data_IF_225633508086
#
_entry.id   IF_225633508086
#
_cell.length_a   1.000
_cell.length_b   1.000
_cell.length_c   1.000
_cell.angle_alpha   90.00
_cell.angle_beta   90.00
_cell.angle_gamma   90.00
#
_symmetry.space_group_name_H-M   'P 1'
#
loop_
_entity.id
_entity.type
_entity.pdbx_description
1 polymer ?
#
# COMPACT_ATOMS: atom_id res chain seq x y z
N UNK A 1 -41.75 -18.16 -41.65
CA UNK A 1 -40.14 -18.47 -40.75
C UNK A 1 -40.58 -20.06 -40.58
N UNK A 2 -39.13 -20.87 -40.65
CA UNK A 2 -39.37 -22.44 -40.20
C UNK A 2 -39.15 -22.83 -39.27
N UNK A 3 -39.40 -23.91 -38.28
CA UNK A 3 -39.53 -24.43 -37.15
C UNK A 3 -37.66 -24.08 -36.94
N UNK A 4 -36.91 -24.58 -38.03
CA UNK A 4 -35.38 -24.22 -37.90
C UNK A 4 -34.73 -23.34 -37.98
N UNK A 5 -35.39 -22.23 -38.42
CA UNK A 5 -34.92 -20.55 -37.98
C UNK A 5 -35.21 -20.35 -36.77
N UNK A 6 -36.34 -20.76 -36.13
CA UNK A 6 -37.14 -20.07 -34.86
C UNK A 6 -35.74 -20.90 -33.56
N UNK A 7 -35.62 -21.93 -34.25
CA UNK A 7 -34.66 -22.55 -33.32
C UNK A 7 -33.43 -22.55 -33.13
N UNK A 8 -32.20 -21.63 -34.28
CA UNK A 8 -31.31 -21.22 -34.52
C UNK A 8 -31.44 -19.63 -34.07
N UNK A 9 -32.63 -19.36 -33.80
CA UNK A 9 -32.38 -17.70 -33.84
C UNK A 9 -32.72 -17.78 -31.79
N UNK A 10 -33.45 -18.64 -31.49
CA UNK A 10 -33.35 -18.94 -30.38
C UNK A 10 -32.10 -19.05 -29.52
N UNK A 11 -31.26 -20.40 -29.75
CA UNK A 11 -30.02 -20.79 -29.53
C UNK A 11 -29.09 -19.65 -29.62
N UNK A 12 -28.82 -19.18 -30.68
CA UNK A 12 -27.97 -17.76 -30.95
C UNK A 12 -28.70 -16.61 -29.59
N UNK A 13 -29.89 -16.40 -29.69
CA UNK A 13 -30.21 -14.85 -28.51
C UNK A 13 -29.79 -15.74 -27.33
N UNK A 14 -29.80 -16.95 -27.28
CA UNK A 14 -29.36 -17.58 -25.76
C UNK A 14 -27.90 -17.32 -25.29
N UNK A 15 -26.75 -17.83 -26.51
CA UNK A 15 -25.90 -17.58 -26.31
C UNK A 15 -25.00 -16.05 -26.50
N UNK A 16 -25.96 -15.07 -26.74
CA UNK A 16 -25.74 -13.89 -27.12
C UNK A 16 -25.79 -13.81 -25.53
N UNK A 17 -26.79 -13.86 -24.83
CA UNK A 17 -27.30 -13.39 -23.54
C UNK A 17 -26.60 -13.93 -22.65
N UNK A 18 -25.95 -15.40 -22.83
CA UNK A 18 -25.09 -16.01 -21.95
C UNK A 18 -23.64 -15.43 -21.84
N UNK A 19 -22.91 -15.03 -23.07
CA UNK A 19 -21.48 -14.17 -23.20
C UNK A 19 -21.84 -12.97 -22.82
N UNK A 20 -22.86 -12.06 -23.19
CA UNK A 20 -23.47 -10.82 -22.25
C UNK A 20 -22.87 -10.69 -20.71
N UNK A 21 -23.81 -11.60 -20.03
CA UNK A 21 -23.61 -11.68 -18.74
C UNK A 21 -22.40 -12.33 -18.04
N UNK A 22 -21.87 -12.77 -18.37
CA UNK A 22 -20.59 -13.59 -17.98
C UNK A 22 -19.61 -12.14 -18.36
N UNK A 23 -19.49 -11.42 -19.22
CA UNK A 23 -18.74 -10.17 -19.61
C UNK A 23 -19.04 -9.25 -18.58
N UNK A 24 -20.79 -9.31 -18.37
CA UNK A 24 -20.88 -8.01 -16.88
C UNK A 24 -20.24 -8.37 -15.82
N UNK A 25 -20.71 -9.88 -15.40
CA UNK A 25 -20.03 -10.35 -14.33
C UNK A 25 -18.40 -10.40 -13.83
N UNK A 26 -17.42 -10.84 -15.21
CA UNK A 26 -15.99 -10.31 -15.14
C UNK A 26 -15.62 -8.78 -14.97
N UNK A 27 -16.26 -7.84 -15.71
CA UNK A 27 -16.07 -6.51 -15.45
C UNK A 27 -16.29 -6.00 -14.46
N UNK A 28 -17.53 -6.32 -13.52
CA UNK A 28 -17.66 -6.34 -12.09
C UNK A 28 -17.07 -6.96 -10.76
N UNK A 29 -16.42 -8.00 -11.43
CA UNK A 29 -15.55 -8.68 -10.26
C UNK A 29 -14.58 -7.57 -10.58
N UNK A 30 -14.07 -7.27 -11.44
CA UNK A 30 -12.50 -6.41 -11.51
C UNK A 30 -12.76 -5.40 -10.80
N UNK A 31 -13.67 -4.77 -11.05
CA UNK A 31 -14.11 -3.49 -10.19
C UNK A 31 -13.97 -3.25 -9.18
N UNK A 32 -15.21 -4.71 -8.56
CA UNK A 32 -14.68 -4.52 -6.97
C UNK A 32 -13.25 -5.27 -6.34
N UNK A 33 -12.63 -5.71 -6.92
CA UNK A 33 -11.36 -5.93 -6.93
C UNK A 33 -10.27 -4.91 -6.32
N UNK A 34 -10.40 -3.75 -7.58
CA UNK A 34 -9.89 -3.00 -7.35
C UNK A 34 -10.16 -1.66 -6.39
N UNK A 35 -11.98 -2.06 -5.84
CA UNK A 35 -11.94 -1.07 -5.21
C UNK A 35 -11.61 -1.34 -3.92
N UNK A 36 -11.53 -2.98 -3.72
CA UNK A 36 -11.09 -3.79 -2.17
C UNK A 36 -9.49 -3.03 -2.21
N UNK A 37 -8.77 -3.27 -3.61
CA UNK A 37 -7.68 -2.80 -2.72
C UNK A 37 -7.39 -1.52 -2.64
N UNK A 38 -7.89 -0.40 -3.12
CA UNK A 38 -7.98 0.96 -2.65
C UNK A 38 -8.44 1.18 -1.61
N UNK A 39 -9.42 0.22 -1.14
CA UNK A 39 -10.01 0.38 0.29
C UNK A 39 -8.62 0.06 1.25
N UNK A 40 -8.06 -1.22 0.86
CA UNK A 40 -6.94 -1.86 1.77
C UNK A 40 -5.82 -0.16 1.35
N UNK A 41 -4.72 0.50 0.70
CA UNK A 41 -4.41 1.34 0.46
C UNK A 41 -4.98 2.53 1.51
N UNK A 42 -6.15 2.55 1.68
CA UNK A 42 -6.33 3.81 2.75
C UNK A 42 -6.35 3.34 4.08
N UNK A 43 -6.47 1.95 4.23
CA UNK A 43 -5.96 1.32 6.14
C UNK A 43 -4.59 1.66 6.03
N UNK A 44 -4.16 0.85 5.07
CA UNK A 44 -2.86 1.28 4.94
C UNK A 44 -1.93 2.70 5.43
N UNK A 45 -2.17 4.13 4.68
CA UNK A 45 -2.53 4.98 4.91
C UNK A 45 -2.70 5.53 6.52
N UNK A 46 -3.78 5.04 7.52
CA UNK A 46 -4.19 5.21 8.35
C UNK A 46 -2.94 4.28 9.56
N UNK A 47 -3.23 3.67 9.08
CA UNK A 47 -1.94 2.33 10.00
C UNK A 47 -0.41 3.26 9.94
N UNK A 48 0.21 3.40 8.81
CA UNK A 48 1.28 4.32 8.96
C UNK A 48 1.13 5.67 9.55
N UNK A 49 0.47 6.17 9.17
CA UNK A 49 -0.13 7.80 10.73
C UNK A 49 -0.33 6.99 12.24
N UNK A 50 -0.67 5.57 12.31
CA UNK A 50 -0.38 5.14 13.96
C UNK A 50 0.57 5.07 14.06
N UNK A 51 1.43 4.16 13.07
CA UNK A 51 2.62 3.99 12.74
C UNK A 51 4.03 4.73 14.27
N UNK A 52 3.84 5.83 12.62
CA UNK A 52 4.63 7.04 12.52
C UNK A 52 4.56 7.96 14.18
N UNK A 53 3.44 7.65 14.76
CA UNK A 53 3.54 8.61 15.93
C UNK A 53 3.75 7.23 17.14
N UNK A 54 3.48 6.12 17.29
CA UNK A 54 4.10 4.81 17.84
C UNK A 54 5.68 4.99 17.81
N UNK A 55 6.31 5.02 16.82
CA UNK A 55 7.56 5.24 16.66
C UNK A 55 7.97 6.47 17.19
N UNK A 56 7.42 7.77 17.52
CA UNK A 56 7.58 9.09 17.94
C UNK A 56 7.51 8.87 19.59
N UNK A 57 6.67 8.35 20.01
CA UNK A 57 6.63 7.82 21.39
C UNK A 57 7.70 6.68 21.83
N UNK A 58 7.87 5.77 21.28
CA UNK A 58 9.09 4.55 21.45
C UNK A 58 10.42 5.59 21.60
N UNK A 59 10.84 6.09 20.39
CA UNK A 59 12.12 6.80 20.91
C UNK A 59 11.88 8.05 21.54
N UNK A 60 11.00 8.43 22.36
CA UNK A 60 10.89 9.56 23.72
C UNK A 60 10.85 8.41 24.67
N UNK A 61 10.36 7.30 24.79
CA UNK A 61 10.88 6.37 25.61
C UNK A 61 12.32 5.53 26.21
N UNK A 62 12.91 5.77 24.38
CA UNK A 62 14.23 5.40 24.49
C UNK A 62 15.06 5.62 25.40
N UNK A 63 15.75 5.09 25.98
CA UNK A 63 16.44 5.36 27.31
C UNK A 63 17.41 4.43 27.26
N UNK A 64 19.07 5.22 27.80
CA UNK A 64 20.06 4.12 27.87
C UNK A 64 20.41 3.10 29.06
N UNK A 65 18.93 2.94 29.84
CA UNK A 65 19.23 1.56 30.59
C UNK A 65 17.90 0.81 30.32
N UNK A 66 17.41 0.74 29.12
CA UNK A 66 15.95 0.20 29.04
C UNK A 66 16.79 -1.49 28.11
N UNK A 67 16.32 -2.49 29.24
CA UNK A 67 16.53 -4.02 28.68
C UNK A 67 15.16 -4.45 27.60
N UNK A 68 15.63 -4.13 26.33
CA UNK A 68 14.19 -4.00 25.54
C UNK A 68 13.76 -2.99 24.91
N UNK A 69 13.13 -3.10 23.92
CA UNK A 69 12.45 -1.72 23.26
C UNK A 69 11.25 -2.43 22.78
N UNK A 70 9.91 -1.89 22.50
CA UNK A 70 9.14 -1.97 21.92
C UNK A 70 8.86 -1.67 20.89
N UNK A 71 8.75 -2.48 19.58
CA UNK A 71 8.65 -2.15 18.03
C UNK A 71 7.05 -1.93 18.37
N UNK A 72 6.54 -1.26 16.50
CA UNK A 72 5.47 -0.85 16.21
C UNK A 72 5.14 -2.54 15.67
N UNK A 73 3.99 -3.04 15.51
CA UNK A 73 3.26 -4.18 15.09
C UNK A 73 3.52 -3.98 12.87
N UNK A 74 3.90 -4.96 12.51
CA UNK A 74 3.14 -5.35 11.01
C UNK A 74 2.02 -4.80 10.44
N UNK A 75 2.47 -4.06 9.91
CA UNK A 75 1.33 -3.43 8.37
C UNK A 75 0.91 -4.84 7.95
N UNK A 76 -0.47 -5.44 7.30
CA UNK A 76 -0.99 -6.46 6.78
C UNK A 76 -1.15 -5.69 5.10
N UNK A 77 -1.00 -6.41 4.27
CA UNK A 77 -0.90 -6.69 3.20
C UNK A 77 -2.17 -7.85 2.57
N UNK A 78 -2.98 -8.85 3.15
CA UNK A 78 -3.52 -9.73 2.51
C UNK A 78 -4.34 -9.48 1.25
N UNK A 79 -5.29 -8.45 0.95
CA UNK A 79 -6.07 -7.97 0.27
C UNK A 79 -4.70 -7.58 -1.04
N UNK A 80 -3.62 -7.23 -1.04
CA UNK A 80 -3.09 -6.91 -2.27
C UNK A 80 -2.45 -8.80 -3.15
N UNK A 81 -2.41 -8.88 -1.67
CA UNK A 81 -1.54 -10.72 -2.07
C UNK A 81 -2.57 -11.35 -2.74
N UNK A 82 -3.90 -11.44 -2.78
CA UNK A 82 -4.94 -11.97 -3.26
C UNK A 82 -5.18 -11.38 -4.36
N UNK A 83 -5.53 -10.09 -4.15
CA UNK A 83 -6.45 -9.42 -5.74
C UNK A 83 -5.82 -8.67 -6.69
N UNK A 84 -4.39 -7.94 -6.46
CA UNK A 84 -3.56 -7.39 -7.02
C UNK A 84 -3.40 -8.25 -8.27
N UNK A 85 -2.61 -9.54 -8.61
CA UNK A 85 -2.43 -10.53 -9.67
C UNK A 85 -3.77 -10.25 -10.48
N UNK A 86 -4.66 -10.08 -10.30
CA UNK A 86 -6.50 -10.43 -11.17
C UNK A 86 -6.58 -9.18 -11.40
N UNK A 87 -5.99 -7.93 -11.10
CA UNK A 87 -6.68 -6.30 -11.19
C UNK A 87 -5.06 -5.76 -12.30
N UNK A 88 -4.22 -6.28 -12.02
CA UNK A 88 -2.50 -5.51 -12.54
C UNK A 88 -2.52 -5.08 -14.09
N UNK A 89 -3.39 -6.47 -14.67
CA UNK A 89 -3.45 -6.14 -16.21
C UNK A 89 -4.47 -4.78 -16.86
N UNK A 90 -5.64 -4.84 -15.69
CA UNK A 90 -6.74 -3.67 -16.08
C UNK A 90 -6.11 -2.25 -15.65
N UNK A 91 -4.80 -2.51 -14.62
CA UNK A 91 -4.46 -1.32 -14.25
C UNK A 91 -3.24 -0.37 -15.38
N UNK A 92 -3.43 1.09 -15.07
CA UNK A 92 -2.04 1.60 -15.97
C UNK A 92 -0.88 1.60 -15.47
N UNK A 93 -0.28 1.93 -16.41
CA UNK A 93 1.48 1.87 -15.72
C UNK A 93 1.52 2.42 -14.61
N UNK A 94 1.42 3.33 -14.80
CA UNK A 94 1.72 4.49 -13.67
C UNK A 94 0.99 4.22 -12.07
N UNK A 95 -0.87 3.72 -12.05
CA UNK A 95 -0.63 2.63 -10.87
C UNK A 95 -0.68 2.05 -10.26
N UNK A 96 0.07 0.67 -11.26
CA UNK A 96 1.18 -0.24 -10.67
C UNK A 96 2.03 0.24 -10.38
N UNK A 97 2.73 0.78 -10.87
CA UNK A 97 4.25 1.98 -10.24
C UNK A 97 3.73 2.46 -9.25
N UNK A 98 2.47 3.08 -8.89
CA UNK A 98 2.23 3.96 -7.58
C UNK A 98 1.78 2.74 -6.39
N UNK A 99 0.90 1.99 -6.69
CA UNK A 99 0.46 0.57 -6.03
C UNK A 99 2.14 -0.15 -5.13
N UNK A 100 2.89 -0.91 -6.78
CA UNK A 100 3.87 -1.51 -5.76
C UNK A 100 4.97 -0.28 -4.73
N UNK A 101 4.89 0.55 -5.19
CA UNK A 101 5.78 1.46 -4.23
C UNK A 101 5.24 1.74 -2.98
N UNK A 102 3.60 1.94 -2.84
CA UNK A 102 3.27 1.62 -1.42
C UNK A 102 3.38 0.26 -0.77
N UNK A 103 3.50 -0.88 -1.75
CA UNK A 103 3.55 -2.21 -0.55
C UNK A 103 5.19 -1.92 -0.39
N UNK A 104 6.09 -1.69 -1.15
CA UNK A 104 7.44 -1.77 -1.05
C UNK A 104 8.11 -1.11 0.15
N UNK A 105 7.40 0.26 0.55
CA UNK A 105 7.07 0.60 1.75
C UNK A 105 6.48 0.19 3.09
N UNK A 106 5.61 -0.53 2.76
CA UNK A 106 5.29 -1.54 4.02
C UNK A 106 5.60 -2.69 3.97
N UNK A 107 6.75 -3.35 3.07
CA UNK A 107 7.38 -4.76 3.00
C UNK A 107 8.93 -4.36 3.76
N UNK A 108 9.04 -2.86 3.45
CA UNK A 108 10.43 -2.24 4.06
C UNK A 108 10.50 -2.20 5.64
N UNK A 109 9.36 -1.57 6.08
CA UNK A 109 9.05 -1.32 7.12
C UNK A 109 8.67 -2.57 8.25
N UNK A 110 8.14 -3.87 7.76
CA UNK A 110 7.92 -4.92 8.14
C UNK A 110 8.72 -5.67 8.41
N UNK A 111 9.63 -5.77 7.30
CA UNK A 111 10.90 -6.20 7.27
C UNK A 111 12.31 -5.36 8.42
N UNK A 112 12.03 -4.14 8.30
CA UNK A 112 12.72 -3.38 9.44
C UNK A 112 11.90 -4.02 10.93
N UNK A 113 11.00 -3.71 11.34
CA UNK A 113 10.17 -4.38 12.22
C UNK A 113 10.82 -5.83 12.80
N UNK A 114 10.86 -6.98 11.36
CA UNK A 114 11.41 -8.22 11.83
C UNK A 114 12.80 -8.48 12.36
N UNK A 115 13.64 -7.70 12.09
CA UNK A 115 15.22 -7.18 13.00
C UNK A 115 15.29 -7.68 14.21
N UNK A 116 15.75 -8.82 14.35
CA UNK A 116 16.13 -8.85 15.95
C UNK A 116 17.00 -9.01 16.89
N UNK A 117 18.04 -8.05 16.02
CA UNK A 117 19.24 -7.66 15.98
C UNK A 117 19.82 -6.37 16.76
N UNK A 118 18.57 -5.64 17.58
CA UNK A 118 18.42 -4.84 18.27
C UNK A 118 19.47 -4.69 19.55
N UNK A 119 20.65 -4.90 19.12
CA UNK A 119 21.04 -5.22 21.03
C UNK A 119 22.06 -3.58 21.64
N UNK A 120 21.82 -2.78 20.72
CA UNK A 120 22.74 -1.77 21.31
C UNK A 120 21.62 -0.37 21.01
N UNK A 121 21.60 0.39 21.91
CA UNK A 121 21.29 2.37 21.63
C UNK A 121 21.01 2.36 20.31
N UNK A 122 22.50 2.61 19.80
CA UNK A 122 22.59 2.95 18.27
C UNK A 122 21.94 2.55 17.71
N UNK A 123 22.04 1.14 17.66
CA UNK A 123 21.21 0.57 16.55
C UNK A 123 19.76 0.58 16.65
N UNK A 124 19.32 0.67 17.65
CA UNK A 124 17.61 1.31 18.13
C UNK A 124 17.62 2.03 17.22
N UNK A 125 18.10 3.20 17.62
CA UNK A 125 17.43 4.26 17.27
C UNK A 125 17.98 4.67 16.03
N UNK A 126 19.02 3.62 15.08
CA UNK A 126 18.86 3.66 13.36
C UNK A 126 17.70 3.22 13.44
N UNK A 127 17.16 2.31 13.97
CA UNK A 127 15.93 1.22 13.49
C UNK A 127 15.08 2.04 13.09
N UNK A 128 14.61 2.71 14.24
CA UNK A 128 13.23 3.42 14.40
C UNK A 128 13.14 5.16 13.61
N UNK A 129 14.57 5.28 13.00
CA UNK A 129 14.57 6.38 11.83
C UNK A 129 14.41 5.39 10.42
N UNK A 130 14.78 4.60 10.42
CA UNK A 130 14.49 3.30 9.16
C UNK A 130 13.07 3.39 9.15
N UNK A 131 12.62 2.95 10.39
CA UNK A 131 10.64 2.55 10.14
C UNK A 131 10.06 3.99 9.92
N UNK A 132 10.55 4.94 10.84
CA UNK A 132 9.79 6.54 10.54
C UNK A 132 10.00 6.62 9.29
N UNK A 133 11.33 6.53 8.60
CA UNK A 133 11.14 7.07 7.18
C UNK A 133 10.19 6.19 6.11
N UNK A 134 10.19 4.64 6.52
CA UNK A 134 9.26 4.05 5.96
C UNK A 134 7.48 4.59 5.88
N UNK A 135 7.31 4.80 7.19
CA UNK A 135 5.98 5.28 6.84
C UNK A 135 5.59 6.63 6.67
N UNK A 136 6.53 7.38 6.90
CA UNK A 136 6.11 9.03 6.27
C UNK A 136 6.14 8.96 5.03
N UNK A 137 6.63 8.24 3.59
CA UNK A 137 7.06 8.11 3.10
C UNK A 137 6.03 7.17 2.21
N UNK A 138 5.14 6.15 3.01
CA UNK A 138 4.60 5.58 2.62
C UNK A 138 3.37 6.09 2.84
N UNK A 139 3.39 7.14 3.74
CA UNK A 139 2.06 7.74 4.41
C UNK A 139 1.44 8.81 3.38
N UNK A 140 2.66 9.51 2.68
CA UNK A 140 2.86 10.57 1.56
C UNK A 140 2.56 9.75 0.28
N UNK A 141 3.26 8.65 -0.36
CA UNK A 141 2.81 8.04 -1.22
C UNK A 141 1.69 7.48 -1.62
N UNK A 142 0.88 6.79 -0.43
CA UNK A 142 -0.60 6.18 -0.59
C UNK A 142 -1.39 7.28 -0.52
N UNK A 143 -1.27 8.71 -0.15
CA UNK A 143 -1.96 9.70 0.47
C UNK A 143 -2.53 10.36 -1.30
N UNK A 144 -0.88 10.54 -2.24
CA UNK A 144 -0.66 11.10 -3.46
C UNK A 144 -1.53 10.20 -4.17
N UNK A 145 -1.68 8.86 -4.31
CA UNK A 145 -2.09 7.89 -4.66
C UNK A 145 -3.90 7.98 -4.51
N UNK A 146 -4.36 8.30 -3.35
CA UNK A 146 -6.04 7.97 -3.29
C UNK A 146 -6.61 9.17 -3.65
N UNK A 147 -5.28 10.67 -4.12
CA UNK A 147 -6.48 11.85 -4.51
C UNK A 147 -5.69 11.54 -6.04
N UNK A 148 -4.81 11.24 -6.45
CA UNK A 148 -4.33 11.58 -8.07
C UNK A 148 -4.92 10.09 -8.88
N UNK A 149 -5.84 9.20 -8.11
CA UNK A 149 -6.07 7.81 -9.00
C UNK A 149 -4.51 7.00 -9.25
N UNK A 150 -3.38 7.45 -9.16
CA UNK A 150 -2.28 6.99 -10.24
C UNK A 150 -1.57 7.64 -11.13
N UNK A 151 -2.57 8.61 -11.99
CA UNK A 151 -2.48 9.44 -12.83
C UNK A 151 -0.97 10.09 -13.03
N UNK A 152 -0.66 10.83 -12.17
CA UNK A 152 1.01 10.98 -11.45
C UNK A 152 1.51 10.22 -10.51
N UNK A 153 2.86 10.01 -10.84
CA UNK A 153 3.65 9.81 -10.00
C UNK A 153 4.15 10.54 -8.68
N UNK A 154 4.24 9.78 -7.66
CA UNK A 154 4.41 10.35 -6.21
C UNK A 154 5.66 11.05 -6.63
N UNK A 155 7.18 10.30 -6.94
CA UNK A 155 8.27 10.36 -7.22
C UNK A 155 8.72 11.43 -8.23
N UNK A 156 8.00 12.03 -9.00
CA UNK A 156 8.22 13.15 -9.65
C UNK A 156 7.52 14.62 -8.64
N UNK A 157 6.54 14.45 -7.44
CA UNK A 157 6.77 15.87 -6.76
C UNK A 157 8.02 16.06 -5.69
N UNK A 158 9.03 16.60 -6.70
CA UNK A 158 10.09 16.73 -5.79
C UNK A 158 10.20 17.58 -4.31
N UNK A 159 9.08 18.67 -4.12
CA UNK A 159 8.89 19.87 -3.38
C UNK A 159 8.48 18.75 -2.28
N UNK A 160 7.44 18.10 -2.19
CA UNK A 160 6.65 16.85 -1.12
C UNK A 160 8.18 15.57 -0.85
N UNK A 161 9.17 15.33 -1.73
CA UNK A 161 10.33 14.66 -1.24
C UNK A 161 11.04 15.38 -0.35
N UNK A 162 11.28 16.61 -0.61
CA UNK A 162 12.29 17.47 -0.11
C UNK A 162 11.86 18.18 1.08
N UNK A 163 10.67 17.94 1.38
CA UNK A 163 9.82 18.38 2.64
C UNK A 163 9.64 16.78 3.79
N UNK A 164 9.59 15.48 2.70
CA UNK A 164 9.36 14.11 3.68
C UNK A 164 11.07 14.22 4.18
N UNK A 165 12.15 14.97 3.17
CA UNK A 165 13.41 14.28 3.81
C UNK A 165 13.54 15.49 5.18
N UNK A 166 13.27 16.58 4.86
CA UNK A 166 13.57 17.53 6.28
C UNK A 166 12.80 17.03 7.25
N UNK A 167 11.20 16.28 7.57
CA UNK A 167 11.16 15.71 8.62
C UNK A 167 12.10 14.68 9.18
N UNK A 168 12.53 13.71 8.29
CA UNK A 168 12.72 12.55 8.42
C UNK A 168 14.57 13.00 9.26
N UNK A 169 14.77 13.86 8.55
CA UNK A 169 15.96 14.92 9.14
C UNK A 169 15.68 15.02 10.33
N UNK A 170 15.24 15.94 11.09
CA UNK A 170 14.70 16.60 11.96
C UNK A 170 14.30 15.35 13.35
N UNK A 171 13.75 14.47 12.61
CA UNK A 171 13.27 13.13 13.36
C UNK A 171 14.87 12.83 13.68
N UNK A 172 15.46 12.41 12.57
CA UNK A 172 16.55 11.63 13.04
C UNK A 172 17.55 12.47 13.82
N UNK A 173 18.05 13.68 13.67
CA UNK A 173 18.72 14.95 14.62
C UNK A 173 18.38 15.00 15.94
N UNK A 174 17.17 15.00 16.50
CA UNK A 174 16.61 14.75 17.57
C UNK A 174 17.01 13.31 18.48
N UNK A 175 17.35 12.33 18.04
CA UNK A 175 17.38 11.46 18.42
C UNK A 175 18.82 9.99 17.70
N UNK A 176 19.80 10.86 17.14
CA UNK A 176 20.86 10.39 16.87
C UNK A 176 22.15 10.87 17.29
N UNK A 177 21.71 12.24 17.84
CA UNK A 177 22.42 13.02 18.39
C UNK A 177 22.38 13.51 20.36
#
# INVERSE_FOLDING_TARGET
MTKFEIAITTLFTGFVIGQTTDFIKYKWQISRQKKALKSEIKSIQSDFSEKAERIKQVASELTRFHIGFSVPGKISTHIFEKCYPEVAPYLSENERKSIITIYNHVQHFNDEVAKEDRTTLEQAQRSLVKMYSQVVFGYDTASHFLENGGDKLFLQETDKIDRINDEIQKFANSWLL
#
